data_IF_543398360183
#
_entry.id   IF_543398360183
#
_cell.length_a   1.000
_cell.length_b   1.000
_cell.length_c   1.000
_cell.angle_alpha   90.00
_cell.angle_beta   90.00
_cell.angle_gamma   90.00
#
_symmetry.space_group_name_H-M   'P 1'
#
loop_
_entity.id
_entity.type
_entity.pdbx_description
1 polymer ?
#
# COMPACT_ATOMS: atom_id res chain seq x y z
N UNK A 1 6.92 -10.10 -10.31
CA UNK A 1 5.96 -9.21 -9.20
C UNK A 1 5.16 -8.47 -10.53
N UNK A 2 3.58 -8.89 -10.34
CA UNK A 2 2.84 -8.31 -11.56
C UNK A 2 2.11 -7.19 -11.09
N UNK A 3 2.30 -6.08 -12.14
CA UNK A 3 1.55 -4.70 -11.85
C UNK A 3 1.02 -5.16 -12.64
N UNK A 4 -0.45 -3.97 -12.36
CA UNK A 4 -1.14 -3.87 -13.29
C UNK A 4 -2.11 -2.61 -12.72
N UNK A 5 -2.46 -1.69 -13.71
CA UNK A 5 -2.64 -0.49 -13.95
C UNK A 5 -4.44 -0.36 -14.43
N UNK A 6 -5.14 0.33 -14.15
CA UNK A 6 -6.95 0.46 -14.27
C UNK A 6 -6.94 1.95 -14.19
N UNK A 7 -8.30 2.23 -14.98
CA UNK A 7 -8.51 3.74 -14.93
C UNK A 7 -9.50 3.79 -15.02
N UNK A 8 -10.84 4.60 -14.67
CA UNK A 8 -12.13 4.66 -14.20
C UNK A 8 -12.22 6.18 -14.70
N UNK A 9 -12.90 6.80 -16.22
CA UNK A 9 -13.03 7.93 -16.71
C UNK A 9 -11.53 8.50 -16.71
N UNK A 10 -10.30 7.80 -16.84
CA UNK A 10 -9.15 9.06 -16.21
C UNK A 10 -8.60 7.44 -17.63
N UNK A 11 -7.98 8.65 -18.97
CA UNK A 11 -7.09 7.47 -19.67
C UNK A 11 -5.48 7.71 -18.70
N UNK A 12 -4.67 6.02 -18.95
CA UNK A 12 -3.83 5.52 -18.68
C UNK A 12 -3.03 6.05 -20.03
N UNK A 13 -2.06 6.98 -19.85
CA UNK A 13 -1.33 7.24 -20.69
C UNK A 13 -0.05 6.33 -20.89
N UNK A 14 1.33 6.83 -21.55
CA UNK A 14 2.39 6.10 -21.64
C UNK A 14 2.86 6.52 -20.07
N UNK A 15 3.33 7.91 -20.01
CA UNK A 15 3.60 8.45 -19.25
C UNK A 15 3.33 7.90 -17.40
N UNK A 16 1.63 7.93 -17.31
CA UNK A 16 1.14 7.28 -16.10
C UNK A 16 1.69 6.29 -15.86
N UNK A 17 1.60 4.92 -16.88
CA UNK A 17 2.35 4.08 -16.97
C UNK A 17 3.37 3.80 -16.07
N UNK A 18 4.53 4.06 -16.78
CA UNK A 18 5.70 4.48 -16.20
C UNK A 18 6.18 4.88 -14.94
N UNK A 19 5.21 5.74 -14.98
CA UNK A 19 5.61 6.50 -13.79
C UNK A 19 4.69 5.75 -12.06
N UNK A 20 3.62 4.82 -12.50
CA UNK A 20 3.33 3.45 -11.48
C UNK A 20 4.02 2.59 -11.46
N UNK A 21 4.64 2.02 -13.03
CA UNK A 21 5.56 0.94 -12.88
C UNK A 21 6.65 1.21 -11.68
N UNK A 22 7.15 2.45 -11.83
CA UNK A 22 8.66 2.84 -11.37
C UNK A 22 8.01 3.00 -9.66
N UNK A 23 6.89 3.21 -9.02
CA UNK A 23 6.63 3.68 -7.86
C UNK A 23 6.36 2.01 -7.34
N UNK A 24 5.52 1.27 -8.03
CA UNK A 24 4.89 -0.22 -7.89
C UNK A 24 6.39 -0.95 -7.69
N UNK A 25 7.20 -0.66 -8.32
CA UNK A 25 8.62 -1.81 -8.25
C UNK A 25 9.45 -1.45 -7.04
N UNK A 26 9.35 0.38 -6.56
CA UNK A 26 10.08 0.73 -5.77
C UNK A 26 9.78 -0.09 -4.05
N UNK A 27 8.10 -0.48 -4.18
CA UNK A 27 7.72 -1.28 -2.89
C UNK A 27 8.48 -2.47 -2.69
N UNK A 28 8.90 -3.15 -3.97
CA UNK A 28 9.93 -4.12 -3.72
C UNK A 28 11.03 -4.04 -2.93
N UNK A 29 11.55 -3.22 -2.86
CA UNK A 29 12.69 -2.74 -1.93
C UNK A 29 12.30 -2.51 -0.38
N UNK A 30 11.02 -2.47 -0.36
CA UNK A 30 10.93 -2.33 1.52
C UNK A 30 10.28 -4.08 1.63
N UNK A 31 9.60 -4.15 0.66
CA UNK A 31 9.43 -5.97 1.07
C UNK A 31 9.07 -6.58 -0.34
N UNK A 32 10.06 -8.03 0.14
CA UNK A 32 10.22 -8.92 -1.04
C UNK A 32 9.00 -9.90 -1.22
N UNK A 33 8.19 -10.04 0.31
CA UNK A 33 7.20 -10.49 -0.01
C UNK A 33 5.87 -9.89 -1.01
N UNK A 34 5.90 -9.07 -1.50
CA UNK A 34 5.31 -8.19 -2.55
C UNK A 34 5.17 -9.29 -3.64
N UNK A 35 3.95 -9.69 -3.76
CA UNK A 35 3.53 -10.54 -5.27
C UNK A 35 2.93 -9.57 -6.44
N UNK A 36 2.46 -8.65 -6.11
CA UNK A 36 1.36 -8.20 -7.16
C UNK A 36 1.05 -6.89 -6.50
N UNK A 37 0.95 -6.04 -7.49
CA UNK A 37 0.43 -4.56 -7.19
C UNK A 37 -0.52 -3.81 -7.73
N UNK A 38 -1.83 -3.83 -7.94
CA UNK A 38 -2.82 -3.39 -8.56
C UNK A 38 -3.46 -1.54 -8.46
N UNK A 39 -3.38 -1.32 -9.25
CA UNK A 39 -2.99 0.40 -9.25
C UNK A 39 -4.64 1.17 -9.91
N UNK A 40 -5.15 1.31 -9.29
CA UNK A 40 -6.64 1.93 -9.47
C UNK A 40 -6.62 3.30 -10.20
N UNK A 41 -6.87 3.89 -10.96
CA UNK A 41 -6.81 5.49 -10.88
C UNK A 41 -8.00 5.99 -11.29
N UNK A 42 -9.04 7.11 -11.03
CA UNK A 42 -10.13 7.34 -10.98
C UNK A 42 -10.30 8.77 -10.88
N UNK A 43 -10.50 9.73 -12.31
CA UNK A 43 -10.61 11.13 -11.99
C UNK A 43 -12.35 11.09 -11.75
N UNK A 44 -12.74 12.51 -10.88
CA UNK A 44 -14.03 12.54 -10.54
C UNK A 44 -14.09 13.91 -10.76
N UNK A 45 -14.87 14.87 -11.78
CA UNK A 45 -14.19 16.43 -11.72
C UNK A 45 -13.32 17.01 -11.13
N UNK A 46 -13.12 17.64 -10.19
CA UNK A 46 -12.13 18.42 -9.89
C UNK A 46 -11.18 17.29 -8.80
N UNK A 47 -11.12 16.08 -8.39
CA UNK A 47 -10.26 15.46 -7.92
C UNK A 47 -10.00 14.06 -9.04
N UNK A 48 -8.67 14.01 -8.23
CA UNK A 48 -8.05 12.59 -8.43
C UNK A 48 -7.95 11.40 -7.11
N UNK A 49 -8.14 10.02 -7.77
CA UNK A 49 -8.75 9.35 -6.76
C UNK A 49 -7.10 7.93 -7.45
N UNK A 50 -6.28 7.58 -6.51
CA UNK A 50 -5.77 6.78 -6.61
C UNK A 50 -5.57 5.62 -5.30
N UNK A 51 -5.77 4.28 -5.72
CA UNK A 51 -6.35 3.07 -4.80
C UNK A 51 -5.24 2.24 -5.31
N UNK A 52 -4.19 1.82 -4.50
CA UNK A 52 -3.24 1.18 -4.47
C UNK A 52 -3.49 -0.73 -3.85
N UNK A 53 -3.62 -1.85 -4.59
CA UNK A 53 -3.76 -3.13 -3.81
C UNK A 53 -2.48 -3.65 -3.69
N UNK A 54 -1.68 -3.98 -2.75
CA UNK A 54 -0.57 -4.78 -3.01
C UNK A 54 -0.42 -6.18 -2.43
N UNK A 55 -0.78 -7.16 -2.90
CA UNK A 55 -0.34 -8.26 -2.41
C UNK A 55 0.98 -8.92 -2.05
N UNK A 56 0.51 -9.71 -0.86
CA UNK A 56 1.61 -10.21 -0.07
C UNK A 56 1.94 -11.90 -0.44
N UNK A 57 2.73 -12.30 -0.27
CA UNK A 57 2.87 -13.60 0.13
C UNK A 57 2.27 -13.93 1.23
N UNK A 58 2.55 -13.58 2.20
CA UNK A 58 1.70 -13.76 3.86
C UNK A 58 1.11 -12.51 4.07
N UNK A 59 -0.06 -12.90 4.65
CA UNK A 59 -1.21 -11.91 5.16
C UNK A 59 -1.67 -11.47 4.14
N UNK A 60 -2.25 -10.22 4.77
CA UNK A 60 -3.87 -9.74 3.66
C UNK A 60 -3.29 -8.62 3.08
N UNK A 61 -3.67 -8.14 1.82
CA UNK A 61 -3.61 -7.11 0.76
C UNK A 61 -3.41 -6.06 1.87
N UNK A 62 -2.76 -4.82 1.28
CA UNK A 62 -2.60 -3.62 2.07
C UNK A 62 -3.18 -2.76 0.96
N UNK A 63 -3.80 -2.47 1.11
CA UNK A 63 -4.51 -1.41 0.18
C UNK A 63 -4.60 0.19 1.05
N UNK A 64 -4.49 0.68 0.33
CA UNK A 64 -4.61 2.48 0.52
C UNK A 64 -4.82 3.08 -0.60
N UNK A 65 -5.90 4.55 -0.52
CA UNK A 65 -6.78 5.00 -1.35
C UNK A 65 -5.95 6.94 -0.92
N UNK A 66 -6.03 6.96 -1.88
CA UNK A 66 -5.33 8.76 -1.69
C UNK A 66 -6.61 9.69 -2.85
N UNK A 67 -6.94 10.53 -2.35
CA UNK A 67 -7.60 11.80 -2.86
C UNK A 67 -7.11 12.78 -2.58
N UNK A 68 -7.35 13.15 -3.88
CA UNK A 68 -6.82 14.66 -4.71
C UNK A 68 -7.32 15.49 -4.92
N UNK A 69 -7.55 17.12 -4.44
CA UNK A 69 -8.29 18.04 -5.04
C UNK A 69 -7.45 18.21 -6.27
N UNK A 70 -8.46 18.66 -7.81
CA UNK A 70 -7.44 19.02 -8.67
C UNK A 70 -6.84 18.11 -9.79
N UNK A 71 -6.48 18.24 -10.75
CA UNK A 71 -6.15 17.68 -11.63
C UNK A 71 -4.85 16.60 -12.11
N UNK A 72 -3.86 16.51 -11.02
CA UNK A 72 -2.57 15.79 -11.20
C UNK A 72 -2.76 14.45 -10.37
N UNK A 73 -2.98 13.95 -11.01
CA UNK A 73 -3.00 12.24 -10.84
C UNK A 73 -1.56 11.92 -10.03
N UNK A 74 -0.68 12.57 -10.42
CA UNK A 74 0.65 11.88 -9.80
C UNK A 74 0.82 12.17 -8.76
N UNK A 75 0.46 13.03 -7.86
CA UNK A 75 0.09 13.27 -6.89
C UNK A 75 -0.57 12.35 -5.92
N UNK A 76 -1.94 11.94 -6.70
CA UNK A 76 -2.36 11.28 -6.20
C UNK A 76 -2.00 9.78 -6.04
N UNK A 77 -1.56 9.55 -6.98
CA UNK A 77 -0.81 7.81 -6.89
C UNK A 77 0.69 7.76 -6.17
N UNK A 78 1.48 9.23 -5.66
CA UNK A 78 2.31 9.22 -4.68
C UNK A 78 1.71 9.01 -3.57
N UNK A 79 0.66 10.18 -2.60
CA UNK A 79 -0.07 9.47 -1.15
C UNK A 79 -0.08 8.31 -1.56
N UNK A 80 -0.96 7.46 -2.73
CA UNK A 80 -1.24 6.03 -2.00
C UNK A 80 0.03 5.27 -1.82
N UNK A 81 0.89 5.43 -2.82
CA UNK A 81 2.20 4.58 -2.60
C UNK A 81 2.66 4.64 -1.18
N UNK A 82 2.96 6.27 -1.12
CA UNK A 82 3.55 5.97 0.46
C UNK A 82 2.40 5.46 1.44
N UNK A 83 1.41 5.58 1.02
CA UNK A 83 0.65 4.94 2.22
C UNK A 83 0.92 3.21 2.30
N UNK A 84 0.92 3.08 1.09
CA UNK A 84 1.17 1.50 1.12
C UNK A 84 2.91 1.03 1.79
N UNK A 85 3.57 2.30 1.45
CA UNK A 85 4.91 1.46 1.93
C UNK A 85 4.83 1.69 3.09
N UNK A 86 4.54 2.85 3.83
CA UNK A 86 4.12 2.54 5.49
C UNK A 86 3.52 1.40 6.02
N UNK A 87 2.38 0.70 5.21
CA UNK A 87 2.01 -0.11 5.52
C UNK A 87 2.97 -1.92 5.61
N UNK A 88 3.50 -1.35 4.57
CA UNK A 88 4.22 -2.28 4.45
C UNK A 88 5.36 -2.35 5.42
N UNK A 89 5.74 -1.62 5.45
CA UNK A 89 6.83 -1.90 7.02
C UNK A 89 6.49 -1.65 8.16
N UNK A 90 5.17 -1.46 8.27
CA UNK A 90 4.94 -2.40 9.71
C UNK A 90 4.74 -4.03 9.41
N UNK A 91 4.13 -4.04 8.01
CA UNK A 91 3.14 -5.57 7.89
C UNK A 91 5.48 -6.16 8.06
N UNK A 92 6.18 -6.11 7.62
CA UNK A 92 7.52 -6.39 7.94
C UNK A 92 7.65 -6.40 9.16
N UNK A 93 7.58 -5.21 10.32
CA UNK A 93 7.99 -5.35 11.45
C UNK A 93 7.13 -6.95 12.58
N UNK A 94 6.09 -6.46 12.07
CA UNK A 94 5.44 -7.08 12.95
C UNK A 94 5.90 -8.68 12.38
N UNK A 95 5.79 -9.08 11.20
CA UNK A 95 6.62 -10.51 11.27
C UNK A 95 7.97 -10.62 11.71
N UNK A 96 8.88 -9.66 11.90
CA UNK A 96 10.25 -9.68 12.58
C UNK A 96 9.97 -10.45 13.81
N UNK A 97 8.69 -9.49 14.29
CA UNK A 97 8.34 -9.27 15.81
C UNK A 97 8.34 -10.80 16.39
N UNK A 98 7.36 -11.17 15.35
CA UNK A 98 6.47 -12.04 15.33
C UNK A 98 7.33 -13.93 15.65
N UNK A 99 8.59 -13.43 14.46
CA UNK A 99 9.79 -14.40 14.60
C UNK A 99 10.32 -14.14 16.21
N UNK A 100 10.84 -13.35 16.49
CA UNK A 100 11.71 -13.00 17.74
C UNK A 100 10.86 -13.58 19.23
N UNK A 101 9.26 -13.18 18.93
CA UNK A 101 8.75 -13.51 20.17
C UNK A 101 8.71 -15.05 19.98
N UNK A 102 8.13 -15.90 18.90
CA UNK A 102 8.11 -17.23 19.22
C UNK A 102 9.54 -17.99 19.14
N UNK A 103 10.76 -17.24 18.66
CA UNK A 103 11.75 -17.67 18.77
C UNK A 103 11.90 -17.89 20.52
N UNK A 104 11.68 -17.16 21.05
CA UNK A 104 11.80 -16.64 22.68
C UNK A 104 11.34 -17.47 23.26
N UNK A 105 10.16 -16.98 23.26
CA UNK A 105 9.03 -17.64 24.24
C UNK A 105 9.19 -19.12 23.72
N UNK A 106 9.13 -19.69 23.36
CA UNK A 106 8.43 -21.23 23.47
C UNK A 106 7.66 -21.18 23.91
N UNK A 107 7.00 -21.20 24.41
CA UNK A 107 5.93 -21.03 25.43
C UNK A 107 5.09 -20.49 25.94
N UNK A 108 5.24 -19.19 26.19
CA UNK A 108 4.86 -18.35 26.39
C UNK A 108 3.80 -17.83 25.43
N UNK A 109 2.93 -17.95 25.43
CA UNK A 109 2.21 -17.27 24.68
C UNK A 109 1.73 -15.76 24.31
N UNK A 110 2.05 -15.28 24.62
CA UNK A 110 1.58 -14.01 24.65
C UNK A 110 0.70 -13.49 24.00
N UNK A 111 0.02 -14.06 23.68
CA UNK A 111 -0.99 -13.24 23.09
C UNK A 111 -0.97 -12.17 22.54
N UNK A 112 -2.08 -12.09 22.33
CA UNK A 112 -1.96 -10.79 21.85
C UNK A 112 -1.87 -10.24 21.61
N UNK A 113 -1.48 -10.18 21.40
CA UNK A 113 -1.08 -9.34 21.91
C UNK A 113 -1.55 -8.25 20.41
N UNK A 114 -1.85 -8.71 20.03
CA UNK A 114 -1.47 -7.77 19.21
C UNK A 114 -2.33 -7.11 18.41
N UNK A 115 -2.65 -7.17 18.59
CA UNK A 115 -3.40 -6.84 18.36
C UNK A 115 -3.21 -5.36 17.72
N UNK A 116 -3.34 -5.14 17.30
CA UNK A 116 -3.59 -5.07 17.31
C UNK A 116 -4.01 -3.70 16.18
N UNK A 117 -3.39 -3.66 16.07
CA UNK A 117 -3.49 -2.91 15.95
C UNK A 117 -3.94 -2.02 15.17
N UNK A 118 -4.02 -2.00 14.88
CA UNK A 118 -4.14 -1.41 14.41
C UNK A 118 -3.68 -0.83 13.87
N UNK A 119 -4.77 -0.69 13.52
CA UNK A 119 -5.15 0.16 12.85
C UNK A 119 -5.26 1.28 12.22
N UNK A 120 -4.69 1.45 12.31
CA UNK A 120 -5.08 2.36 11.84
C UNK A 120 -5.17 3.23 11.16
N UNK A 121 -5.15 2.87 10.91
CA UNK A 121 -4.77 4.13 10.43
C UNK A 121 -5.23 4.86 9.84
N UNK A 122 -5.61 4.87 9.92
CA UNK A 122 -5.82 5.58 9.29
C UNK A 122 -5.81 6.58 8.99
N UNK A 123 -5.59 6.94 8.63
CA UNK A 123 -4.91 7.93 8.28
C UNK A 123 -5.51 8.58 7.25
N UNK A 124 -6.13 9.14 7.09
CA UNK A 124 -6.31 9.68 6.55
C UNK A 124 -6.00 10.40 5.97
N UNK A 125 -6.25 10.81 4.97
CA UNK A 125 -5.94 11.55 4.31
C UNK A 125 -6.19 12.77 4.29
N UNK A 126 -5.66 13.32 4.07
CA UNK A 126 -6.19 14.13 4.53
C UNK A 126 -6.32 15.04 3.62
N UNK A 127 -6.71 14.99 3.31
CA UNK A 127 -7.29 15.63 2.17
C UNK A 127 -7.86 16.23 1.96
N UNK A 128 -7.98 16.55 1.93
CA UNK A 128 -8.41 17.43 2.06
C UNK A 128 -8.35 18.04 1.83
#
# INVERSE_FOLDING_TARGET
>A
MKIEISGHHLEITEDIRRYVTEKAEGLRHFFDGVTSVHVMLQAEKERRIAEVVAKVSHGAPVVARAVVEGENVYTAINFAVDKVEKQLRKHKDKLRDRRIREAAAEGSALPGLEESAEIEEEDEPPAK
#
